data_IF_252469055908
#
_entry.id   IF_252469055908
#
_cell.length_a   1.000
_cell.length_b   1.000
_cell.length_c   1.000
_cell.angle_alpha   90.00
_cell.angle_beta   90.00
_cell.angle_gamma   90.00
#
_symmetry.space_group_name_H-M   'P 1'
#
loop_
_entity.id
_entity.type
_entity.pdbx_description
1 polymer ?
#
# COMPACT_ATOMS: atom_id res chain seq x y z
N UNK A 1 46.35 8.65 -7.66
CA UNK A 1 44.84 7.73 -7.03
C UNK A 1 42.96 7.74 -7.63
N UNK A 2 43.59 8.83 -8.57
CA UNK A 2 41.89 8.75 -9.35
C UNK A 2 41.74 7.36 -10.12
N UNK A 3 42.23 6.62 -10.78
CA UNK A 3 42.22 5.63 -11.33
C UNK A 3 41.60 4.14 -10.61
N UNK A 4 42.52 3.65 -9.43
CA UNK A 4 41.75 2.99 -8.69
C UNK A 4 40.48 2.92 -7.96
N UNK A 5 40.13 4.04 -8.20
CA UNK A 5 38.74 4.23 -7.59
C UNK A 5 37.39 3.88 -8.75
N UNK A 6 38.08 3.95 -9.76
CA UNK A 6 37.07 3.77 -11.06
C UNK A 6 36.92 2.50 -11.15
N UNK A 7 37.78 1.23 -10.81
CA UNK A 7 38.06 -0.19 -11.24
C UNK A 7 37.01 -0.70 -10.09
N UNK A 8 37.05 -0.42 -8.83
CA UNK A 8 36.38 -0.90 -8.08
C UNK A 8 34.86 -0.57 -8.30
N UNK A 9 34.26 0.22 -8.75
CA UNK A 9 32.95 0.66 -8.65
C UNK A 9 32.55 -0.37 -10.14
N UNK A 10 32.96 -0.06 -10.98
CA UNK A 10 33.12 -1.01 -12.24
C UNK A 10 33.00 -2.49 -12.44
N UNK A 11 33.61 -3.12 -11.33
CA UNK A 11 33.62 -4.68 -10.88
C UNK A 11 32.53 -4.42 -9.79
N UNK A 12 31.79 -3.81 -8.61
CA UNK A 12 30.77 -3.95 -7.67
C UNK A 12 29.57 -4.15 -8.89
N UNK A 13 29.57 -3.10 -10.13
CA UNK A 13 28.48 -3.22 -10.87
C UNK A 13 28.73 -4.17 -12.01
N UNK A 14 29.30 -4.72 -12.13
CA UNK A 14 29.62 -5.94 -12.90
C UNK A 14 29.34 -7.25 -12.73
N UNK A 15 29.44 -7.43 -11.58
CA UNK A 15 29.39 -8.92 -10.90
C UNK A 15 27.94 -9.55 -12.04
N UNK A 16 28.51 -10.60 -12.60
CA UNK A 16 27.58 -11.42 -13.14
C UNK A 16 26.75 -11.88 -12.50
N UNK A 17 25.66 -11.95 -12.92
CA UNK A 17 24.27 -12.14 -12.16
C UNK A 17 24.41 -13.77 -12.53
N UNK A 18 25.44 -14.38 -11.66
CA UNK A 18 24.96 -16.21 -11.84
C UNK A 18 24.02 -16.46 -11.18
N UNK A 19 22.86 -16.00 -11.61
CA UNK A 19 21.29 -16.88 -11.47
C UNK A 19 21.90 -18.30 -10.76
N UNK A 20 22.58 -18.65 -9.80
CA UNK A 20 22.65 -19.67 -9.11
C UNK A 20 21.27 -19.64 -9.02
N UNK A 21 20.88 -21.14 -9.06
CA UNK A 21 19.69 -22.15 -9.45
C UNK A 21 19.62 -22.77 -7.89
N UNK A 22 19.27 -21.65 -6.59
CA UNK A 22 19.49 -22.24 -5.54
C UNK A 22 17.73 -22.99 -5.38
N UNK A 23 18.23 -24.71 -5.30
CA UNK A 23 16.37 -25.04 -5.67
C UNK A 23 15.53 -24.42 -4.18
N UNK A 24 14.49 -23.57 -4.22
CA UNK A 24 13.96 -23.04 -3.64
C UNK A 24 12.63 -23.44 -2.67
N UNK A 25 12.68 -23.55 -1.63
CA UNK A 25 11.48 -24.06 -0.94
C UNK A 25 10.72 -22.99 -1.46
N UNK A 26 9.47 -23.11 -2.09
CA UNK A 26 8.37 -22.64 -2.21
C UNK A 26 7.61 -21.97 -0.89
N UNK A 27 7.41 -20.83 -1.05
CA UNK A 27 7.09 -19.36 0.32
C UNK A 27 5.73 -20.60 0.61
N UNK A 28 5.82 -20.72 1.95
CA UNK A 28 4.94 -21.16 2.93
C UNK A 28 3.59 -20.33 2.24
N UNK A 29 2.38 -21.25 2.03
CA UNK A 29 1.17 -20.72 1.55
C UNK A 29 0.62 -20.06 2.76
N UNK A 30 0.87 -20.35 4.08
CA UNK A 30 0.63 -20.17 5.50
C UNK A 30 1.94 -19.87 6.22
N UNK A 31 2.33 -18.45 6.94
CA UNK A 31 2.70 -18.12 7.59
C UNK A 31 1.83 -18.22 9.10
N UNK A 32 2.27 -19.67 9.62
CA UNK A 32 1.46 -19.48 11.08
C UNK A 32 1.55 -18.31 12.26
N UNK A 33 2.68 -17.68 12.06
CA UNK A 33 2.86 -16.52 12.84
C UNK A 33 1.85 -15.12 12.66
N UNK A 34 1.46 -15.29 11.10
CA UNK A 34 0.75 -14.57 10.72
C UNK A 34 -0.68 -14.36 10.52
N UNK A 35 -1.39 -16.07 11.01
CA UNK A 35 -2.22 -16.14 10.89
C UNK A 35 -3.63 -15.39 10.97
N UNK A 36 -3.21 -14.65 12.01
CA UNK A 36 -4.26 -13.67 12.97
C UNK A 36 -4.82 -12.41 11.63
N UNK A 37 -3.85 -12.16 10.47
CA UNK A 37 -3.97 -11.18 9.62
C UNK A 37 -4.77 -12.01 8.50
N UNK A 38 -4.90 -13.12 7.99
CA UNK A 38 -5.09 -13.71 6.65
C UNK A 38 -6.80 -13.07 6.83
N UNK A 39 -7.66 -13.18 7.72
CA UNK A 39 -8.81 -13.20 7.46
C UNK A 39 -8.88 -11.45 7.40
N UNK A 40 -8.27 -10.42 7.51
CA UNK A 40 -8.33 -9.36 6.98
C UNK A 40 -8.00 -8.94 5.79
N UNK A 41 -6.53 -9.72 5.46
CA UNK A 41 -6.72 -9.61 4.00
C UNK A 41 -7.55 -10.04 2.84
N UNK A 42 -8.46 -11.38 3.42
CA UNK A 42 -9.01 -12.25 2.75
C UNK A 42 -10.45 -11.11 2.48
N UNK A 43 -10.79 -10.18 3.52
CA UNK A 43 -11.86 -9.70 3.84
C UNK A 43 -11.80 -8.65 2.76
N UNK A 44 -10.54 -8.08 2.79
CA UNK A 44 -10.45 -6.23 1.69
C UNK A 44 -10.06 -6.64 0.11
N UNK A 45 -9.51 -8.48 0.06
CA UNK A 45 -9.58 -8.72 -1.89
C UNK A 45 -10.80 -9.27 -2.04
N UNK A 46 -11.83 -9.43 -0.89
CA UNK A 46 -12.86 -10.27 -1.43
C UNK A 46 -13.94 -9.48 -2.07
N UNK A 47 -14.26 -8.11 -2.05
CA UNK A 47 -14.53 -7.14 -2.99
C UNK A 47 -14.74 -6.92 -4.30
N UNK A 48 -13.06 -7.54 -4.57
CA UNK A 48 -12.57 -7.34 -5.99
C UNK A 48 -12.59 -8.79 -6.75
N UNK A 49 -12.66 -9.70 -5.72
CA UNK A 49 -12.71 -11.24 -6.23
C UNK A 49 -14.25 -11.20 -6.62
N UNK A 50 -15.58 -10.83 -6.08
CA UNK A 50 -17.16 -10.56 -6.40
C UNK A 50 -17.02 -9.88 -7.38
N UNK A 51 -16.14 -8.88 -7.36
CA UNK A 51 -16.63 -8.05 -8.73
C UNK A 51 -15.97 -8.26 -10.46
N UNK A 52 -15.39 -9.58 -10.02
CA UNK A 52 -14.65 -9.92 -11.30
C UNK A 52 -13.20 -9.54 -11.51
N UNK A 53 -12.56 -9.31 -10.42
CA UNK A 53 -11.03 -9.13 -10.07
C UNK A 53 -10.49 -7.58 -10.36
N UNK A 54 -9.41 -7.65 -10.35
CA UNK A 54 -8.98 -6.37 -10.62
C UNK A 54 -8.08 -6.29 -12.16
N UNK A 55 -9.07 -5.78 -13.03
CA UNK A 55 -9.22 -5.74 -14.48
C UNK A 55 -7.11 -4.80 -14.35
N UNK A 56 -7.46 -4.77 -15.90
CA UNK A 56 -6.24 -3.84 -16.64
C UNK A 56 -6.64 -2.39 -16.46
N UNK A 57 -7.99 -2.30 -16.91
CA UNK A 57 -8.62 -1.06 -17.39
C UNK A 57 -8.50 -0.09 -15.70
N UNK A 58 -9.08 -1.26 -14.17
CA UNK A 58 -9.26 -0.71 -13.72
C UNK A 58 -8.24 -0.40 -12.96
N UNK A 59 -6.79 -1.17 -13.08
CA UNK A 59 -5.41 -0.58 -12.38
C UNK A 59 -5.31 0.54 -12.70
N UNK A 60 -5.36 0.96 -14.03
CA UNK A 60 -5.03 2.00 -15.00
C UNK A 60 -5.89 3.44 -14.41
N UNK A 61 -6.62 3.05 -14.22
CA UNK A 61 -7.93 4.33 -13.61
C UNK A 61 -7.38 4.57 -12.30
N UNK A 62 -6.70 3.36 -11.36
CA UNK A 62 -6.71 3.91 -10.01
C UNK A 62 -5.12 4.53 -9.87
N UNK A 63 -4.41 4.18 -10.89
CA UNK A 63 -3.10 4.86 -11.07
C UNK A 63 -3.34 6.19 -11.86
N UNK A 64 -3.68 6.28 -12.29
CA UNK A 64 -4.36 7.75 -13.20
C UNK A 64 -5.23 8.73 -12.06
N UNK A 65 -5.41 8.23 -11.28
CA UNK A 65 -6.99 9.07 -10.32
C UNK A 65 -6.09 9.02 -9.05
N UNK A 66 -5.40 8.25 -8.24
CA UNK A 66 -4.73 7.88 -6.99
C UNK A 66 -3.53 8.00 -7.08
N UNK A 67 -2.20 8.32 -7.87
CA UNK A 67 -1.16 8.66 -7.57
C UNK A 67 -0.85 10.19 -7.95
N UNK A 68 0.95 10.13 -7.64
CA UNK A 68 1.28 11.42 -7.29
C UNK A 68 1.03 12.28 -8.52
N UNK A 69 1.09 11.19 -9.77
CA UNK A 69 0.51 12.36 -11.24
C UNK A 69 -0.53 12.56 -11.29
N UNK A 70 -1.46 12.65 -10.20
CA UNK A 70 -2.51 13.25 -10.04
C UNK A 70 -2.92 14.00 -9.05
N UNK A 71 -1.65 14.32 -8.30
CA UNK A 71 -1.62 15.37 -7.40
C UNK A 71 -2.04 14.50 -6.17
N UNK A 72 -2.13 13.44 -6.05
CA UNK A 72 -2.76 12.37 -4.95
C UNK A 72 -1.26 11.93 -4.20
N UNK A 73 -1.67 11.64 -2.89
CA UNK A 73 -0.56 11.17 -1.98
C UNK A 73 -0.42 9.77 -2.28
N UNK A 74 -0.49 9.32 -3.30
CA UNK A 74 -0.33 7.95 -3.45
C UNK A 74 1.00 7.55 -4.60
N UNK A 75 1.66 6.15 -4.87
CA UNK A 75 2.33 6.14 -5.17
C UNK A 75 2.11 4.87 -5.93
N UNK A 76 2.41 4.85 -7.26
CA UNK A 76 1.57 3.65 -8.58
C UNK A 76 3.47 2.93 -8.72
N UNK A 77 3.45 1.58 -8.13
CA UNK A 77 4.64 0.69 -7.91
C UNK A 77 3.95 -0.49 -8.95
N UNK A 78 5.25 -1.25 -9.30
CA UNK A 78 4.98 -2.35 -9.48
C UNK A 78 6.42 -3.21 -9.21
N UNK A 79 6.00 -4.82 -9.05
CA UNK A 79 6.80 -5.87 -9.10
C UNK A 79 6.87 -6.44 -10.74
N UNK A 80 8.01 -6.13 -11.41
CA UNK A 80 7.80 -6.87 -12.73
C UNK A 80 9.88 -7.42 -12.36
N UNK A 81 9.35 -8.96 -12.89
CA UNK A 81 10.76 -9.63 -13.14
C UNK A 81 11.26 -9.79 -12.09
N UNK A 82 10.97 -9.57 -10.57
CA UNK A 82 11.95 -9.36 -9.65
C UNK A 82 12.59 -7.97 -9.07
N UNK A 83 12.24 -7.24 -9.91
CA UNK A 83 12.50 -6.11 -9.83
C UNK A 83 11.35 -4.85 -9.39
N UNK A 84 11.76 -3.50 -8.87
CA UNK A 84 10.62 -2.98 -8.34
C UNK A 84 10.67 -1.37 -8.57
N UNK A 85 9.09 -1.00 -9.42
CA UNK A 85 9.38 -0.23 -10.20
C UNK A 85 8.56 0.70 -9.80
N UNK A 86 8.84 1.97 -9.83
CA UNK A 86 8.16 3.66 -9.62
C UNK A 86 7.35 3.70 -11.31
N UNK A 87 6.22 3.05 -11.50
CA UNK A 87 5.38 3.25 -12.74
C UNK A 87 4.24 4.62 -12.43
N UNK A 88 4.29 5.28 -11.63
CA UNK A 88 3.29 6.67 -11.92
C UNK A 88 4.59 7.57 -12.76
N UNK A 89 3.88 8.69 -13.15
CA UNK A 89 4.71 9.99 -13.60
C UNK A 89 5.35 10.72 -13.06
N UNK A 90 6.08 10.27 -11.85
CA UNK A 90 6.23 11.19 -10.96
C UNK A 90 7.48 11.64 -11.19
N UNK A 91 8.05 10.88 -12.48
CA UNK A 91 9.09 11.64 -12.82
C UNK A 91 9.35 13.15 -13.26
N UNK A 92 8.38 13.41 -13.38
CA UNK A 92 7.82 14.73 -14.20
C UNK A 92 7.05 15.40 -13.31
N UNK A 93 6.57 15.13 -11.74
CA UNK A 93 5.99 15.83 -10.98
C UNK A 93 7.15 16.64 -9.98
N UNK A 94 6.62 17.86 -10.21
CA UNK A 94 7.43 18.56 -8.49
C UNK A 94 7.03 17.96 -7.40
N UNK A 95 8.11 17.32 -6.52
CA UNK A 95 7.55 16.33 -5.60
C UNK A 95 7.36 17.48 -3.84
N UNK A 96 8.33 18.67 -4.01
CA UNK A 96 7.90 19.51 -2.96
C UNK A 96 6.61 19.68 -2.26
N UNK A 97 5.60 19.64 -3.35
CA UNK A 97 4.08 19.61 -2.28
C UNK A 97 3.56 18.46 -1.62
N UNK A 98 4.26 16.94 -2.19
CA UNK A 98 4.29 16.45 -0.70
C UNK A 98 4.67 16.17 0.22
N UNK A 99 5.72 16.61 0.46
CA UNK A 99 6.41 17.21 1.64
C UNK A 99 6.60 15.69 2.34
N UNK A 100 6.36 15.54 3.67
CA UNK A 100 7.06 14.42 4.30
C UNK A 100 6.26 12.81 3.80
N UNK A 101 5.34 13.04 2.84
CA UNK A 101 4.79 11.53 1.97
C UNK A 101 6.10 10.96 1.42
N UNK A 102 6.71 12.09 0.75
CA UNK A 102 7.65 11.24 0.33
C UNK A 102 8.89 10.54 0.22
N UNK A 103 9.16 11.11 1.93
CA UNK A 103 9.48 9.94 3.01
C UNK A 103 8.58 8.88 3.12
N UNK A 104 7.99 8.84 3.39
CA UNK A 104 7.01 7.62 3.40
C UNK A 104 7.11 6.74 2.73
N UNK A 105 6.52 7.28 0.86
CA UNK A 105 6.92 5.78 -0.03
C UNK A 105 8.28 5.81 -0.19
N UNK A 106 9.64 6.57 0.32
CA UNK A 106 10.73 5.84 0.06
C UNK A 106 10.64 4.98 1.33
N UNK A 107 10.55 5.09 2.26
CA UNK A 107 10.39 3.69 3.24
C UNK A 107 9.89 2.45 2.95
N UNK A 108 8.54 2.24 2.04
CA UNK A 108 7.78 1.23 1.32
C UNK A 108 8.82 0.82 0.22
N UNK A 109 9.46 1.72 -0.64
CA UNK A 109 9.99 1.29 -1.86
C UNK A 109 11.28 0.58 -0.90
N UNK A 110 12.22 1.09 -0.12
CA UNK A 110 13.12 0.39 0.40
C UNK A 110 12.63 -1.51 1.10
N UNK A 111 11.09 -1.29 1.63
CA UNK A 111 10.80 -2.58 2.02
C UNK A 111 10.80 -3.79 0.90
N UNK A 112 9.98 -3.19 -0.25
CA UNK A 112 10.06 -3.98 -1.22
C UNK A 112 11.12 -4.17 -2.44
N UNK A 113 12.13 -3.63 -2.19
CA UNK A 113 13.49 -3.59 -2.80
C UNK A 113 13.92 -4.56 -1.99
N UNK A 114 13.69 -5.27 -0.60
CA UNK A 114 14.19 -6.10 0.20
C UNK A 114 13.11 -7.32 -0.18
N UNK A 115 12.20 -7.14 -0.12
CA UNK A 115 11.69 -8.19 -0.76
C UNK A 115 11.96 -9.31 -2.11
N UNK A 116 12.30 -7.98 -3.12
CA UNK A 116 12.24 -8.28 -3.94
C UNK A 116 13.62 -8.90 -4.24
N UNK A 117 14.52 -8.77 -2.91
CA UNK A 117 15.92 -8.75 -3.21
C UNK A 117 16.12 -10.86 -2.84
N UNK A 118 15.25 -10.82 -1.36
CA UNK A 118 15.26 -11.72 -0.46
C UNK A 118 14.43 -13.09 -1.05
N UNK A 119 13.58 -12.53 -1.81
CA UNK A 119 12.67 -13.77 -2.05
C UNK A 119 12.09 -13.62 -3.88
N UNK A 120 13.39 -12.94 -5.18
CA UNK A 120 12.97 -12.80 -5.99
C UNK A 120 11.99 -13.70 -6.97
N UNK A 121 11.61 -15.10 -6.62
CA UNK A 121 10.32 -15.76 -6.97
C UNK A 121 9.34 -16.20 -6.68
N UNK A 122 9.37 -15.49 -5.67
CA UNK A 122 7.88 -15.53 -5.21
C UNK A 122 7.01 -14.40 -5.10
N UNK A 123 7.43 -13.41 -5.24
CA UNK A 123 7.12 -11.92 -5.82
C UNK A 123 6.51 -12.33 -7.35
N UNK A 124 5.03 -12.06 -7.57
CA UNK A 124 4.49 -12.00 -8.61
C UNK A 124 4.58 -10.38 -9.57
N UNK A 125 4.83 -10.89 -11.14
CA UNK A 125 4.72 -9.55 -11.43
C UNK A 125 2.98 -8.84 -11.54
N UNK A 126 3.57 -8.01 -11.04
CA UNK A 126 1.98 -6.84 -9.96
C UNK A 126 2.15 -5.47 -10.41
N UNK A 127 1.02 -4.75 -10.18
CA UNK A 127 0.82 -3.32 -10.41
C UNK A 127 -0.07 -3.15 -8.76
N UNK A 128 0.43 -1.82 -8.34
CA UNK A 128 -0.69 -0.99 -6.95
C UNK A 128 -0.29 0.04 -6.64
N UNK A 129 -1.37 0.45 -6.47
CA UNK A 129 -1.24 1.87 -5.94
C UNK A 129 -0.97 2.29 -4.42
N UNK A 130 -0.20 2.65 -3.29
CA UNK A 130 -0.47 2.60 -1.89
C UNK A 130 -0.59 3.88 -1.86
N UNK A 131 -1.04 4.14 -0.67
CA UNK A 131 -1.68 5.71 -0.57
C UNK A 131 -0.64 5.69 1.22
N UNK A 132 -0.30 7.13 1.43
CA UNK A 132 0.20 7.54 2.85
C UNK A 132 -0.59 8.50 3.45
N UNK A 133 -1.80 8.48 3.20
CA UNK A 133 -2.63 9.89 3.77
C UNK A 133 -3.36 8.86 5.20
N UNK A 134 -3.58 9.60 5.99
CA UNK A 134 -4.11 9.01 7.25
C UNK A 134 -5.86 9.11 7.58
N UNK A 135 -6.43 9.76 6.33
CA UNK A 135 -7.99 9.05 6.10
C UNK A 135 -8.07 9.04 4.74
N UNK A 136 -8.82 7.61 4.84
CA UNK A 136 -9.02 7.10 3.36
C UNK A 136 -10.39 8.23 2.90
N UNK A 137 -10.25 8.09 1.71
CA UNK A 137 -10.37 9.40 0.53
C UNK A 137 -12.05 9.03 0.27
N UNK A 138 -12.54 7.92 0.09
CA UNK A 138 -14.06 7.27 -0.09
C UNK A 138 -14.71 6.39 0.55
N UNK A 139 -15.92 6.82 0.79
CA UNK A 139 -16.50 5.71 1.66
C UNK A 139 -17.45 5.00 0.54
N UNK A 140 -17.55 3.68 0.75
CA UNK A 140 -18.65 3.15 0.42
C UNK A 140 -19.73 3.11 0.99
N UNK A 141 -21.06 4.07 0.42
CA UNK A 141 -22.05 3.71 0.43
C UNK A 141 -22.89 3.08 -0.58
N UNK A 142 -22.35 1.98 0.35
CA UNK A 142 -23.75 0.29 0.33
C UNK A 142 -24.24 -0.40 1.33
N UNK A 143 -24.69 0.42 2.21
CA UNK A 143 -25.60 -0.68 2.85
C UNK A 143 -26.82 -0.11 3.46
N UNK A 144 -27.57 -0.67 2.64
CA UNK A 144 -29.10 -1.13 2.95
C UNK A 144 -29.39 -1.69 4.35
N UNK A 145 -28.29 -1.51 5.49
CA UNK A 145 -27.99 -2.01 6.71
C UNK A 145 -27.93 -1.72 7.85
N UNK A 146 -28.14 -0.09 8.01
CA UNK A 146 -27.78 0.73 9.10
C UNK A 146 -28.91 1.96 9.22
N UNK A 147 -30.37 1.36 8.71
CA UNK A 147 -31.33 1.99 9.42
C UNK A 147 -32.16 1.62 10.44
N UNK A 148 -31.69 1.62 11.36
CA UNK A 148 -32.56 0.76 12.21
C UNK A 148 -31.75 1.60 13.61
N UNK A 149 -31.51 2.74 13.70
CA UNK A 149 -31.21 3.59 14.87
C UNK A 149 -31.21 4.85 14.89
N UNK A 150 -32.75 5.64 15.53
CA UNK A 150 -33.48 6.77 14.97
C UNK A 150 -32.77 7.68 15.52
N UNK A 151 -33.14 9.15 15.41
CA UNK A 151 -32.58 10.21 16.41
C UNK A 151 -32.74 11.56 15.22
N UNK A 152 -33.63 12.14 14.63
CA UNK A 152 -34.34 13.44 14.74
C UNK A 152 -33.32 14.67 14.97
N UNK A 153 -33.38 15.43 13.59
CA UNK A 153 -33.46 16.55 13.00
C UNK A 153 -31.95 17.68 13.93
N UNK A 154 -31.57 18.48 13.09
CA UNK A 154 -31.44 20.08 12.62
C UNK A 154 -30.88 20.29 10.84
N UNK A 155 -31.44 20.75 10.29
CA UNK A 155 -31.14 21.86 9.46
C UNK A 155 -30.42 22.94 9.63
N UNK A 156 -29.54 23.31 8.98
CA UNK A 156 -28.64 24.85 8.64
C UNK A 156 -27.77 24.64 7.74
N UNK A 157 -28.47 25.51 6.92
CA UNK A 157 -27.63 25.68 5.46
C UNK A 157 -26.91 27.04 5.59
N UNK A 158 -25.90 26.90 5.11
CA UNK A 158 -24.85 27.71 5.11
C UNK A 158 -23.94 27.79 4.21
N UNK A 159 -23.30 28.39 3.30
CA UNK A 159 -22.90 27.91 1.47
C UNK A 159 -20.91 27.87 2.11
N UNK A 160 -20.21 27.37 1.27
CA UNK A 160 -19.46 28.06 0.19
C UNK A 160 -19.14 26.60 -0.78
N UNK A 161 -19.31 26.71 -1.64
CA UNK A 161 -18.80 25.77 -3.12
C UNK A 161 -17.27 25.37 -3.12
N UNK A 162 -17.17 23.78 -2.98
CA UNK A 162 -16.06 22.93 -3.09
C UNK A 162 -17.16 21.64 -4.06
N UNK A 163 -16.01 21.92 -5.27
CA UNK A 163 -16.74 21.39 -6.54
C UNK A 163 -16.69 19.82 -6.09
N UNK A 164 -18.03 19.06 -5.71
CA UNK A 164 -18.15 17.76 -6.05
C UNK A 164 -17.44 16.42 -5.63
N UNK A 165 -18.48 15.71 -5.06
CA UNK A 165 -17.45 14.01 -4.14
C UNK A 165 -18.72 13.67 -3.79
N UNK A 166 -19.60 13.79 -3.60
CA UNK A 166 -20.61 12.96 -3.58
C UNK A 166 -21.09 12.18 -4.58
N UNK A 167 -21.22 10.51 -4.48
CA UNK A 167 -21.95 10.13 -4.98
C UNK A 167 -22.34 8.33 -4.35
N UNK A 168 -23.04 8.04 -3.61
CA UNK A 168 -23.87 6.60 -3.50
C UNK A 168 -23.39 5.93 -5.05
N UNK A 169 -22.60 4.99 -5.26
CA UNK A 169 -22.17 4.33 -6.30
C UNK A 169 -21.35 4.32 -7.11
N UNK A 170 -20.34 5.05 -6.62
CA UNK A 170 -18.66 5.02 -7.04
C UNK A 170 -18.01 3.81 -7.09
N UNK A 171 -16.80 3.70 -8.22
CA UNK A 171 -16.23 2.45 -8.56
C UNK A 171 -15.19 2.43 -7.34
N UNK A 172 -14.87 1.28 -6.86
CA UNK A 172 -14.02 0.88 -5.98
C UNK A 172 -12.67 0.71 -6.50
N UNK A 173 -11.66 1.54 -6.49
CA UNK A 173 -10.42 0.99 -6.94
C UNK A 173 -9.52 0.68 -5.96
N UNK A 174 -8.82 -0.29 -6.22
CA UNK A 174 -7.58 -1.08 -5.17
C UNK A 174 -6.46 0.13 -4.79
N UNK A 175 -6.97 0.69 -4.14
CA UNK A 175 -5.91 1.27 -3.29
C UNK A 175 -4.97 0.76 -1.67
N UNK A 176 -4.29 0.52 -1.83
CA UNK A 176 -3.20 0.00 -0.34
C UNK A 176 -3.10 1.31 0.53
N UNK A 177 -3.62 0.76 2.10
CA UNK A 177 -3.81 1.59 2.71
C UNK A 177 -3.32 1.40 4.15
N UNK A 178 -2.38 1.77 5.09
CA UNK A 178 -1.87 1.93 6.30
C UNK A 178 -3.52 1.54 7.54
N UNK A 179 -4.59 1.95 6.96
CA UNK A 179 -5.44 2.78 8.07
C UNK A 179 -6.90 2.94 6.98
N UNK A 180 -7.92 2.12 7.23
CA UNK A 180 -9.24 2.48 7.14
C UNK A 180 -10.23 2.02 8.18
N UNK A 181 -11.73 2.61 7.63
CA UNK A 181 -12.80 1.88 8.30
C UNK A 181 -13.85 1.25 7.84
N UNK A 182 -14.49 0.45 8.03
CA UNK A 182 -15.39 -0.78 7.48
C UNK A 182 -15.88 0.07 6.07
N UNK A 183 -15.95 1.41 6.45
CA UNK A 183 -17.11 2.20 5.09
C UNK A 183 -15.80 2.38 3.78
N UNK A 184 -14.46 2.03 3.92
CA UNK A 184 -13.50 2.12 2.69
C UNK A 184 -13.24 0.97 2.27
N UNK A 185 -12.69 0.87 1.16
CA UNK A 185 -12.77 -0.38 -0.13
C UNK A 185 -11.20 -0.57 -0.12
N UNK A 186 -10.44 -0.21 0.84
CA UNK A 186 -8.99 0.24 0.55
C UNK A 186 -8.38 -1.31 1.13
N UNK A 187 -7.48 -1.71 0.29
CA UNK A 187 -7.16 -2.87 0.92
C UNK A 187 -5.38 -2.54 2.24
N UNK A 188 -5.53 -2.89 3.17
CA UNK A 188 -5.08 -2.99 4.58
C UNK A 188 -3.42 -3.41 3.92
N UNK A 189 -2.41 -2.86 4.48
CA UNK A 189 -1.11 -3.12 4.35
C UNK A 189 -0.52 -2.82 5.72
N UNK A 190 1.10 -3.10 6.41
CA UNK A 190 1.25 -2.96 7.35
C UNK A 190 1.68 -1.21 7.15
N UNK A 191 1.70 -0.70 8.63
CA UNK A 191 2.14 0.47 8.44
C UNK A 191 3.83 1.22 8.08
N UNK A 192 3.52 1.94 7.70
CA UNK A 192 5.10 2.29 6.95
C UNK A 192 6.07 2.73 8.66
N UNK A 193 5.08 3.26 9.40
CA UNK A 193 6.22 2.94 10.99
C UNK A 193 7.06 2.30 11.21
N UNK A 194 6.65 0.92 11.22
CA UNK A 194 7.11 0.04 11.35
C UNK A 194 8.55 0.08 10.62
N UNK A 195 8.72 0.40 9.85
CA UNK A 195 9.87 0.58 8.87
C UNK A 195 10.98 2.22 9.25
N UNK A 196 9.94 2.63 9.90
CA UNK A 196 10.56 4.25 9.99
C UNK A 196 11.22 4.49 11.14
N UNK A 197 10.38 3.48 12.56
CA UNK A 197 10.80 4.00 14.20
C UNK A 197 11.30 2.61 14.39
N UNK A 198 12.34 3.14 15.07
CA UNK A 198 12.55 2.35 16.42
C UNK A 198 11.94 2.23 17.48
N UNK A 199 10.94 0.64 17.79
CA UNK A 199 9.95 0.87 18.83
C UNK A 199 10.67 0.47 20.10
N UNK A 200 10.80 0.48 21.44
CA UNK A 200 11.28 0.10 22.49
C UNK A 200 11.42 -1.38 22.28
N UNK A 201 11.91 -1.95 22.25
CA UNK A 201 12.03 -3.94 22.60
C UNK A 201 11.29 -4.27 23.95
N UNK A 202 11.34 -3.56 25.07
CA UNK A 202 10.99 -3.79 26.24
C UNK A 202 9.52 -3.03 26.57
N UNK A 203 8.90 -2.61 25.13
CA UNK A 203 7.22 -1.95 24.88
C UNK A 203 6.74 -3.35 24.00
N UNK A 204 7.84 -3.36 23.00
CA UNK A 204 7.11 -4.50 22.21
C UNK A 204 6.81 -6.55 22.79
N UNK A 205 8.30 -6.45 24.01
CA UNK A 205 7.75 -7.68 24.64
C UNK A 205 6.56 -7.85 25.43
N UNK A 206 5.70 -7.01 25.98
CA UNK A 206 4.70 -6.77 26.77
C UNK A 206 3.35 -6.83 26.09
N UNK A 207 3.61 -6.70 24.51
CA UNK A 207 2.28 -6.05 23.76
C UNK A 207 1.54 -7.53 23.51
N UNK A 208 1.77 -8.73 23.28
CA UNK A 208 1.24 -9.67 23.48
C UNK A 208 0.78 -10.12 25.13
N UNK A 209 0.96 -9.91 25.86
CA UNK A 209 0.17 -9.66 27.65
C UNK A 209 -0.88 -8.71 27.53
N UNK A 210 -0.72 -7.77 27.05
CA UNK A 210 -1.52 -6.22 26.78
C UNK A 210 -2.73 -7.02 25.69
N UNK A 211 -2.42 -7.49 24.53
CA UNK A 211 -3.59 -7.51 23.82
C UNK A 211 -4.43 -8.68 24.16
N UNK A 212 -3.94 -9.77 24.98
CA UNK A 212 -4.77 -10.50 26.13
C UNK A 212 -5.67 -9.93 27.08
N UNK A 213 -5.33 -9.05 27.16
CA UNK A 213 -6.43 -8.17 28.66
C UNK A 213 -7.12 -7.25 28.03
N UNK A 214 -7.38 -7.00 26.67
CA UNK A 214 -8.13 -5.96 25.90
C UNK A 214 -9.08 -7.15 26.04
N UNK A 215 -10.34 -6.77 26.29
CA UNK A 215 -12.30 -7.49 25.78
C UNK A 215 -12.66 -7.57 24.18
#
# INVERSE_FOLDING_TARGET
MIALFFVALVNFLLQPATAASIAREPIPTVCDQYEPLYDSIYRDLELYRRNGGITPRLMDATIKLHSAGNREKGLAVAFYRGGVYVISNTRHINLKPFGHHVSLWVAYLLVMQHLAATHPTALPDVEFVWHTIDRPVRLTVNTTAAAADGGSSSSRSGGRGGVGGGSAGGVNYPVLRFGKSAAHPDILVPNFHFYMKRYQSAYLDRMAARNMQRP
#
